data_IF_803712760856
#
_entry.id   IF_803712760856
#
_cell.length_a   1.000
_cell.length_b   1.000
_cell.length_c   1.000
_cell.angle_alpha   90.00
_cell.angle_beta   90.00
_cell.angle_gamma   90.00
#
_symmetry.space_group_name_H-M   'P 1'
#
loop_
_entity.id
_entity.type
_entity.pdbx_description
1 polymer ?
#
# COMPACT_ATOMS: atom_id res chain seq x y z
N UNK A 1 27.16 5.06 11.52
CA UNK A 1 26.55 4.34 11.62
C UNK A 1 26.27 3.31 13.08
N UNK A 2 25.14 2.72 13.23
CA UNK A 2 24.85 2.25 14.42
C UNK A 2 26.18 1.33 14.76
N UNK A 3 26.52 1.70 16.05
CA UNK A 3 27.56 0.60 16.91
C UNK A 3 29.27 0.81 16.43
N UNK A 4 29.32 1.99 15.28
CA UNK A 4 30.74 2.47 14.31
C UNK A 4 30.91 3.22 15.77
N UNK A 5 32.29 3.71 15.65
CA UNK A 5 32.74 5.06 16.31
C UNK A 5 34.08 6.16 15.37
N UNK A 6 33.92 7.16 15.78
CA UNK A 6 34.15 7.70 15.54
C UNK A 6 35.48 9.24 15.73
N UNK A 7 36.14 9.48 15.29
CA UNK A 7 37.39 10.24 16.01
C UNK A 7 36.37 11.73 15.11
N UNK A 8 36.10 12.32 16.12
CA UNK A 8 35.45 14.56 15.83
C UNK A 8 36.81 15.15 16.26
N UNK A 9 36.57 16.10 15.56
CA UNK A 9 37.58 17.35 16.32
C UNK A 9 36.60 18.51 15.85
N UNK A 10 36.30 19.87 16.78
CA UNK A 10 35.81 20.83 16.10
C UNK A 10 36.98 21.66 15.63
N UNK A 11 36.53 22.02 14.16
CA UNK A 11 37.65 22.55 13.06
C UNK A 11 37.00 24.66 13.94
N UNK A 12 38.49 25.63 13.31
CA UNK A 12 38.56 26.77 13.99
C UNK A 12 37.07 27.48 14.05
N UNK A 13 36.82 27.85 15.46
CA UNK A 13 35.31 28.43 15.45
C UNK A 13 35.45 30.11 15.31
N UNK A 14 34.66 30.72 14.62
CA UNK A 14 34.16 32.24 14.40
C UNK A 14 34.15 32.67 15.60
N UNK A 15 33.91 32.22 16.76
CA UNK A 15 33.67 32.87 17.86
C UNK A 15 34.12 31.94 19.30
N UNK A 16 34.10 32.27 20.41
CA UNK A 16 34.48 31.85 21.37
C UNK A 16 33.19 31.21 21.86
N UNK A 17 33.59 30.27 22.62
CA UNK A 17 32.88 29.25 23.43
C UNK A 17 33.70 28.74 24.57
N UNK A 18 32.60 28.96 25.96
CA UNK A 18 33.22 28.62 27.37
C UNK A 18 32.84 27.26 27.37
N UNK A 19 32.19 26.64 26.74
CA UNK A 19 31.53 25.43 27.30
C UNK A 19 31.33 24.08 26.28
N UNK A 20 31.51 23.19 26.13
CA UNK A 20 31.36 22.35 25.43
C UNK A 20 30.56 20.94 26.16
N UNK A 21 29.25 20.71 25.48
CA UNK A 21 28.75 18.93 25.79
C UNK A 21 28.69 17.84 24.86
N UNK A 22 28.91 17.10 24.90
CA UNK A 22 28.60 16.27 24.17
C UNK A 22 27.95 14.99 25.29
N UNK A 23 26.36 14.66 24.19
CA UNK A 23 25.39 14.45 24.91
C UNK A 23 24.88 14.91 26.49
N UNK A 24 25.17 15.77 26.91
CA UNK A 24 24.77 16.49 28.21
C UNK A 24 26.52 16.07 29.02
N UNK A 25 27.77 15.66 28.66
CA UNK A 25 28.52 15.22 29.33
C UNK A 25 29.80 16.13 29.05
N UNK A 26 30.61 16.86 30.15
CA UNK A 26 31.82 17.73 29.58
C UNK A 26 32.59 17.06 28.67
N UNK A 27 32.88 18.66 27.93
CA UNK A 27 33.61 17.99 25.97
C UNK A 27 34.91 19.10 26.01
N UNK A 28 35.24 19.84 27.18
CA UNK A 28 35.72 20.85 26.86
C UNK A 28 37.07 20.99 25.97
N UNK A 29 38.20 19.59 26.76
CA UNK A 29 38.95 19.29 25.05
C UNK A 29 38.60 19.49 23.98
N UNK A 30 37.49 19.34 23.44
CA UNK A 30 36.91 19.42 21.90
C UNK A 30 37.78 21.22 21.76
N UNK A 31 37.23 22.24 22.69
CA UNK A 31 37.36 23.48 22.35
C UNK A 31 39.04 23.71 22.28
N UNK A 32 39.80 23.24 22.64
CA UNK A 32 41.15 23.07 22.82
C UNK A 32 42.00 22.57 21.73
N UNK A 33 40.69 22.03 20.60
CA UNK A 33 41.44 21.40 19.35
C UNK A 33 41.73 20.30 19.79
N UNK A 34 41.01 19.35 20.74
CA UNK A 34 41.57 17.89 21.02
C UNK A 34 40.62 16.96 20.43
N UNK A 35 41.11 15.87 19.73
CA UNK A 35 40.04 14.61 19.23
C UNK A 35 39.78 13.66 19.67
N UNK A 36 38.11 13.67 19.94
CA UNK A 36 37.78 12.87 21.04
C UNK A 36 37.01 11.74 20.04
N UNK A 37 37.31 10.25 20.66
CA UNK A 37 36.34 9.71 19.78
C UNK A 37 35.18 9.09 21.16
N UNK A 38 34.03 9.30 19.44
CA UNK A 38 32.44 9.05 19.67
C UNK A 38 32.50 7.76 19.52
N UNK A 39 31.40 6.52 20.20
CA UNK A 39 31.05 5.98 20.02
C UNK A 39 29.36 5.98 19.58
N UNK A 40 28.98 5.48 18.42
CA UNK A 40 27.21 5.39 18.54
C UNK A 40 26.51 4.37 19.14
N UNK A 41 25.80 4.72 19.45
CA UNK A 41 24.78 3.56 20.13
C UNK A 41 23.84 2.65 18.80
N UNK A 42 24.41 1.39 19.17
CA UNK A 42 23.25 0.45 18.42
C UNK A 42 24.68 -0.68 18.02
N UNK A 43 23.91 -1.74 17.15
CA UNK A 43 24.72 -2.86 16.22
C UNK A 43 25.36 -2.46 15.52
N UNK A 44 26.20 -2.31 15.16
CA UNK A 44 26.82 -2.43 13.77
C UNK A 44 26.24 -3.47 12.92
N UNK A 45 26.11 -2.83 11.68
CA UNK A 45 25.67 -4.05 10.44
C UNK A 45 26.97 -5.02 10.33
N UNK A 46 26.76 -6.03 9.96
CA UNK A 46 27.65 -6.95 9.28
C UNK A 46 27.49 -6.57 8.02
N UNK A 47 26.42 -6.22 6.84
CA UNK A 47 26.40 -5.98 5.71
C UNK A 47 25.86 -4.69 5.46
N UNK A 48 26.25 -4.51 4.43
CA UNK A 48 25.96 -3.42 3.58
C UNK A 48 24.41 -3.16 3.65
N UNK A 49 23.76 -1.71 4.10
CA UNK A 49 22.49 -1.27 4.51
C UNK A 49 21.89 -1.35 3.23
N UNK A 50 22.37 -1.02 1.69
CA UNK A 50 22.16 -1.09 0.30
C UNK A 50 22.68 -1.67 -0.33
N UNK A 51 21.79 -2.93 -0.82
CA UNK A 51 22.79 -3.99 -1.44
C UNK A 51 22.14 -4.97 -1.85
N UNK A 52 22.55 -5.37 -3.45
CA UNK A 52 21.75 -6.14 -4.35
C UNK A 52 21.82 -7.81 -3.52
N UNK A 53 20.29 -8.33 -3.55
CA UNK A 53 20.89 -9.78 -2.96
C UNK A 53 20.73 -10.58 -3.87
N UNK A 54 19.76 -10.54 -5.53
CA UNK A 54 19.75 -11.38 -6.38
C UNK A 54 19.37 -11.26 -7.32
N UNK A 55 19.18 -11.46 -8.63
CA UNK A 55 18.80 -11.86 -10.10
C UNK A 55 17.56 -12.74 -10.04
N UNK A 56 16.19 -12.18 -10.55
CA UNK A 56 15.27 -13.04 -10.62
C UNK A 56 15.66 -13.85 -12.13
N UNK A 57 15.18 -14.86 -12.22
CA UNK A 57 15.15 -15.72 -13.52
C UNK A 57 13.93 -16.68 -13.81
N UNK A 58 13.84 -15.97 -15.14
CA UNK A 58 12.23 -17.25 -15.92
C UNK A 58 12.32 -18.34 -15.10
N UNK A 59 10.94 -18.48 -14.95
CA UNK A 59 10.44 -19.70 -14.47
C UNK A 59 8.91 -19.78 -15.17
N UNK A 60 8.16 -21.26 -14.88
CA UNK A 60 6.90 -21.67 -15.18
C UNK A 60 6.37 -20.37 -13.93
N UNK A 61 5.13 -19.86 -14.68
CA UNK A 61 4.11 -19.31 -13.83
C UNK A 61 3.56 -20.51 -12.95
N UNK A 62 3.99 -19.67 -11.63
CA UNK A 62 3.70 -20.76 -10.67
C UNK A 62 1.99 -20.98 -9.95
N UNK A 63 2.09 -22.00 -9.83
CA UNK A 63 0.63 -22.53 -9.28
C UNK A 63 -0.17 -21.57 -8.77
N UNK A 64 0.41 -20.76 -7.61
CA UNK A 64 -0.32 -20.31 -6.81
C UNK A 64 0.13 -18.38 -7.02
N UNK A 65 0.33 -18.22 -8.60
CA UNK A 65 -0.05 -16.56 -9.06
C UNK A 65 -1.08 -16.30 -8.82
N UNK A 66 -2.51 -16.64 -8.96
CA UNK A 66 -3.24 -16.16 -8.50
C UNK A 66 -3.01 -15.44 -6.58
N UNK A 67 -2.72 -16.24 -6.04
CA UNK A 67 -2.29 -15.81 -4.64
C UNK A 67 -1.31 -14.60 -4.81
N UNK A 68 -0.28 -14.82 -5.43
CA UNK A 68 0.72 -13.91 -5.44
C UNK A 68 0.17 -12.39 -6.14
N UNK A 69 -0.63 -12.64 -7.10
CA UNK A 69 -1.04 -11.39 -7.49
C UNK A 69 -2.04 -10.82 -6.47
N UNK A 70 -3.17 -11.14 -6.01
CA UNK A 70 -3.60 -11.04 -4.86
C UNK A 70 -3.16 -10.21 -3.69
N UNK A 71 -2.53 -11.04 -3.16
CA UNK A 71 -1.61 -10.50 -2.40
C UNK A 71 -1.49 -8.60 -2.69
N UNK A 72 -0.49 -8.32 -3.35
CA UNK A 72 -0.11 -7.20 -3.88
C UNK A 72 -1.48 -6.69 -4.34
N UNK A 73 -2.96 -6.94 -4.53
CA UNK A 73 -3.93 -6.12 -4.90
C UNK A 73 -4.53 -5.39 -4.12
N UNK A 74 -4.58 -6.52 -3.04
CA UNK A 74 -4.87 -6.21 -1.53
C UNK A 74 -4.03 -5.40 -0.76
N UNK A 75 -2.55 -5.29 -0.95
CA UNK A 75 -1.59 -4.73 0.10
C UNK A 75 -1.65 -3.56 -1.00
N UNK A 76 -1.86 -3.09 -1.80
CA UNK A 76 -2.22 -1.79 -2.29
C UNK A 76 -3.42 -1.11 -2.37
N UNK A 77 -3.38 0.03 -1.63
CA UNK A 77 -4.63 1.17 -1.81
C UNK A 77 -4.13 1.56 -2.86
N UNK A 78 -5.50 2.04 -3.64
CA UNK A 78 -5.69 2.99 -4.56
C UNK A 78 -6.62 4.29 -4.15
N UNK A 79 -6.52 5.25 -3.34
CA UNK A 79 -6.55 6.02 -3.03
C UNK A 79 -5.92 7.37 -3.54
N UNK A 80 -6.29 8.39 -2.98
CA UNK A 80 -6.20 9.90 -3.83
C UNK A 80 -4.28 9.79 -3.57
N UNK A 81 -3.87 10.29 -4.26
CA UNK A 81 -2.30 10.56 -3.88
C UNK A 81 -1.96 11.52 -2.62
N UNK A 82 -2.71 12.56 -2.15
CA UNK A 82 -2.69 13.27 -1.03
C UNK A 82 -2.56 12.51 -0.39
N UNK A 83 -3.91 11.53 0.14
CA UNK A 83 -3.95 10.46 1.37
C UNK A 83 -3.20 9.31 1.19
N UNK A 84 -1.85 8.86 0.09
CA UNK A 84 -0.57 7.90 0.57
C UNK A 84 0.62 9.07 1.04
N UNK A 85 0.37 10.30 0.13
CA UNK A 85 1.71 11.29 0.94
C UNK A 85 1.71 11.57 2.41
N UNK A 86 -0.03 11.69 2.92
CA UNK A 86 0.38 12.12 3.87
C UNK A 86 0.64 10.82 4.61
N UNK A 87 -0.27 9.78 4.63
CA UNK A 87 0.41 8.16 5.41
C UNK A 87 1.96 7.70 4.88
N UNK A 88 2.43 8.45 4.19
CA UNK A 88 3.89 7.68 3.72
C UNK A 88 4.46 8.90 4.77
N UNK A 89 4.19 10.12 4.95
CA UNK A 89 4.95 11.16 5.46
C UNK A 89 5.08 11.34 6.78
N UNK A 90 3.65 10.52 7.66
CA UNK A 90 3.47 10.79 8.89
C UNK A 90 3.31 11.48 9.75
N UNK A 91 3.28 11.78 11.20
CA UNK A 91 2.91 12.88 11.66
C UNK A 91 4.06 13.77 11.74
N UNK A 92 3.63 15.14 11.70
CA UNK A 92 4.65 16.58 11.69
C UNK A 92 4.73 17.29 12.88
N UNK A 93 5.80 17.33 13.51
CA UNK A 93 5.82 18.46 14.26
C UNK A 93 5.95 19.92 14.43
N UNK A 94 5.45 20.25 13.08
CA UNK A 94 5.63 21.81 12.55
C UNK A 94 3.64 21.94 12.34
N UNK A 95 3.66 23.03 13.15
CA UNK A 95 2.21 23.39 13.44
C UNK A 95 0.99 24.04 12.26
N UNK A 96 2.20 24.44 11.43
CA UNK A 96 1.57 24.87 10.32
C UNK A 96 1.64 24.06 9.60
N UNK A 97 2.57 23.01 9.35
CA UNK A 97 1.85 21.91 8.49
C UNK A 97 1.10 21.13 8.84
N UNK A 98 0.60 20.99 9.91
CA UNK A 98 -1.08 19.79 10.60
C UNK A 98 -1.82 20.98 10.35
N UNK A 99 -1.95 22.37 10.95
CA UNK A 99 -2.53 22.94 10.67
C UNK A 99 -3.41 22.94 8.73
N UNK A 100 -2.54 23.31 8.34
CA UNK A 100 -2.81 23.08 6.34
C UNK A 100 -3.39 21.72 5.96
N UNK A 101 -2.99 20.46 6.61
CA UNK A 101 -3.40 19.04 6.79
C UNK A 101 -4.63 18.62 7.04
N UNK A 102 -4.78 19.66 8.31
CA UNK A 102 -6.52 19.57 9.19
C UNK A 102 -7.26 20.40 7.94
N UNK A 103 -6.52 21.41 7.52
CA UNK A 103 -7.93 22.03 6.65
C UNK A 103 -8.10 21.12 5.36
N UNK A 104 -7.07 20.77 4.67
CA UNK A 104 -7.11 20.16 3.52
C UNK A 104 -8.06 18.71 3.30
N UNK A 105 -7.40 18.10 4.37
CA UNK A 105 -8.22 16.65 4.88
C UNK A 105 -9.85 17.00 5.85
N UNK A 106 -10.20 17.68 5.75
CA UNK A 106 -11.51 18.49 6.73
C UNK A 106 -12.77 18.83 5.75
N UNK A 107 -12.17 18.98 4.29
CA UNK A 107 -12.64 19.71 3.77
C UNK A 107 -13.35 18.55 2.97
N UNK A 108 -15.49 18.58 2.82
CA UNK A 108 -16.75 18.42 2.29
C UNK A 108 -16.03 17.88 0.99
N UNK A 109 -15.27 18.77 0.14
CA UNK A 109 -14.94 18.13 -1.40
C UNK A 109 -14.53 16.80 -1.16
N UNK A 110 -13.73 16.58 -0.14
CA UNK A 110 -12.56 14.97 -0.25
C UNK A 110 -13.87 13.80 -0.23
N UNK A 111 -14.60 14.28 0.73
CA UNK A 111 -15.44 13.32 0.66
C UNK A 111 -16.71 12.94 -0.82
N UNK A 112 -16.63 14.18 -0.78
CA UNK A 112 -17.94 14.17 -2.30
C UNK A 112 -17.34 13.89 -3.63
N UNK A 113 -16.08 13.70 -3.58
CA UNK A 113 -15.16 12.99 -4.35
C UNK A 113 -14.52 11.78 -4.66
N UNK A 114 -14.84 10.94 -3.21
CA UNK A 114 -14.59 9.63 -2.82
C UNK A 114 -13.58 8.88 -3.07
N UNK A 115 -12.20 9.67 -2.94
CA UNK A 115 -11.18 9.19 -3.37
C UNK A 115 -10.75 8.63 -1.81
N UNK A 116 -10.98 8.69 -1.15
CA UNK A 116 -10.61 7.39 -0.19
C UNK A 116 -11.22 6.18 0.53
N UNK A 117 -11.02 5.13 0.51
CA UNK A 117 -11.11 4.01 1.14
C UNK A 117 -11.91 3.44 2.11
N UNK A 118 -11.63 4.90 2.97
CA UNK A 118 -12.03 5.07 4.35
C UNK A 118 -13.85 5.55 4.28
N UNK A 119 -14.05 6.42 3.25
CA UNK A 119 -15.94 6.42 2.91
C UNK A 119 -16.77 4.98 3.15
N UNK A 120 -15.96 3.93 2.99
CA UNK A 120 -16.44 2.84 2.81
C UNK A 120 -16.81 2.32 4.55
N UNK A 121 -16.40 3.21 5.16
CA UNK A 121 -16.20 2.05 6.77
C UNK A 121 -16.43 3.62 7.29
N UNK A 122 -17.30 4.53 7.59
CA UNK A 122 -17.11 6.01 8.12
C UNK A 122 -18.63 6.22 8.82
N UNK A 123 -19.98 4.80 8.59
CA UNK A 123 -20.76 5.14 8.89
C UNK A 123 -21.70 6.38 8.55
N UNK A 124 -21.45 6.94 7.29
CA UNK A 124 -21.88 8.27 6.77
C UNK A 124 -22.53 7.36 5.45
N UNK A 125 -23.73 7.64 5.33
CA UNK A 125 -24.41 7.12 4.49
C UNK A 125 -24.52 8.00 2.94
N UNK A 126 -23.71 9.31 2.68
CA UNK A 126 -23.96 10.37 2.04
C UNK A 126 -22.27 9.71 1.75
N UNK A 127 -21.21 9.19 2.06
CA UNK A 127 -20.45 9.48 1.68
C UNK A 127 -20.14 8.10 0.52
N UNK A 128 -18.98 7.95 -0.46
CA UNK A 128 -18.67 7.11 -1.26
C UNK A 128 -17.22 6.30 -1.56
N UNK A 129 -16.55 5.35 -1.14
CA UNK A 129 -15.56 4.85 -2.00
C UNK A 129 -15.79 4.79 -4.00
N UNK A 130 -15.51 5.18 -4.83
CA UNK A 130 -15.88 5.81 -5.67
C UNK A 130 -14.71 5.38 -7.03
N UNK A 131 -15.09 5.05 -8.11
CA UNK A 131 -13.75 4.46 -9.48
C UNK A 131 -14.18 5.23 -10.21
N UNK A 132 -13.17 6.73 -10.44
CA UNK A 132 -13.41 7.80 -11.18
C UNK A 132 -12.53 7.54 -12.10
N UNK A 133 -11.28 6.79 -12.54
CA UNK A 133 -10.91 6.52 -13.71
C UNK A 133 -11.03 4.84 -14.24
N UNK A 134 -10.76 4.62 -15.37
CA UNK A 134 -10.76 3.49 -15.85
C UNK A 134 -9.92 2.06 -15.12
N UNK A 135 -10.90 1.14 -14.37
CA UNK A 135 -10.45 0.37 -13.71
C UNK A 135 -9.41 -0.69 -14.71
N UNK A 136 -8.42 -1.26 -14.28
CA UNK A 136 -7.47 -2.16 -14.79
C UNK A 136 -8.19 -3.52 -15.17
N UNK A 137 -8.19 -3.54 -16.47
CA UNK A 137 -9.65 -4.96 -16.82
C UNK A 137 -10.98 -5.47 -16.21
N UNK A 138 -11.63 -4.33 -16.02
CA UNK A 138 -12.73 -3.86 -15.58
C UNK A 138 -12.76 -4.18 -13.94
N UNK A 139 -12.04 -4.35 -13.23
CA UNK A 139 -11.40 -4.33 -12.00
C UNK A 139 -12.23 -4.84 -11.18
N UNK A 140 -11.87 -5.19 -9.24
CA UNK A 140 -12.96 -5.66 -8.86
C UNK A 140 -12.64 -4.96 -7.31
N UNK A 141 -13.82 -5.35 -6.66
CA UNK A 141 -13.43 -4.21 -5.60
C UNK A 141 -13.14 -5.50 -4.09
N UNK A 142 -11.86 -5.07 -3.72
CA UNK A 142 -11.66 -5.77 -2.92
C UNK A 142 -11.50 -4.99 -1.03
N UNK A 143 -11.64 -6.45 -0.15
CA UNK A 143 -11.63 -5.39 1.43
C UNK A 143 -10.61 -6.40 1.89
N UNK A 144 -9.33 -6.24 2.54
CA UNK A 144 -8.56 -6.85 3.88
C UNK A 144 -9.29 -6.04 4.87
N UNK A 145 -10.00 -6.91 5.88
CA UNK A 145 -9.99 -7.13 7.02
C UNK A 145 -8.85 -6.59 8.04
N UNK A 146 -8.01 -6.31 7.74
CA UNK A 146 -6.45 -6.55 8.55
C UNK A 146 -6.15 -7.37 9.02
N UNK A 147 -7.33 -8.26 9.62
CA UNK A 147 -6.75 -9.57 10.70
C UNK A 147 -8.45 -10.44 10.33
N UNK A 148 -7.58 -11.93 10.61
CA UNK A 148 -8.89 -12.82 10.40
C UNK A 148 -10.11 -12.62 11.84
N UNK A 149 -11.16 -12.56 10.60
CA UNK A 149 -12.61 -12.05 11.39
C UNK A 149 -13.61 -13.21 11.10
N UNK A 150 -14.34 -13.42 12.00
CA UNK A 150 -15.33 -14.62 12.17
C UNK A 150 -16.72 -13.73 11.39
N UNK A 151 -16.25 -13.51 9.83
CA UNK A 151 -17.39 -13.10 8.74
C UNK A 151 -18.69 -14.07 8.89
N UNK A 152 -19.92 -13.52 8.93
CA UNK A 152 -21.18 -14.06 8.85
C UNK A 152 -22.30 -13.49 7.57
N UNK A 153 -22.41 -12.29 7.39
CA UNK A 153 -22.77 -11.71 6.64
C UNK A 153 -22.03 -10.23 6.05
N UNK A 154 -21.29 -9.83 4.97
CA UNK A 154 -21.49 -8.80 4.06
C UNK A 154 -22.77 -8.01 3.62
N UNK A 155 -22.78 -7.11 3.78
CA UNK A 155 -23.78 -6.02 3.60
C UNK A 155 -23.12 -4.58 2.82
N UNK A 156 -23.46 -4.38 1.94
CA UNK A 156 -22.68 -3.34 0.86
C UNK A 156 -24.02 -2.41 0.73
N UNK A 157 -24.20 -1.05 1.36
CA UNK A 157 -25.18 -0.22 1.51
C UNK A 157 -24.85 0.88 -0.03
N UNK A 158 -25.39 1.78 -0.40
CA UNK A 158 -25.54 2.79 -1.72
C UNK A 158 -24.67 2.15 -2.84
N UNK A 159 -25.14 1.25 -3.44
CA UNK A 159 -23.85 0.28 -4.48
C UNK A 159 -25.01 1.00 -5.60
N UNK A 160 -23.68 1.40 -6.60
CA UNK A 160 -24.27 1.97 -7.89
C UNK A 160 -25.12 0.70 -8.57
N UNK A 161 -26.29 1.08 -8.99
CA UNK A 161 -27.05 -0.41 -9.74
C UNK A 161 -26.66 -0.60 -10.96
N UNK A 162 -25.50 -0.25 -11.40
CA UNK A 162 -24.52 -0.94 -12.90
C UNK A 162 -23.81 -1.73 -12.08
N UNK A 163 -23.40 -2.04 -10.86
CA UNK A 163 -22.64 -2.80 -10.27
C UNK A 163 -23.59 -3.98 -10.12
N UNK A 164 -23.75 -5.24 -10.37
CA UNK A 164 -24.31 -5.86 -9.94
C UNK A 164 -23.56 -7.55 -10.12
N UNK A 165 -22.67 -7.83 -9.16
CA UNK A 165 -22.10 -8.76 -9.01
C UNK A 165 -23.25 -9.69 -8.39
N UNK A 166 -22.40 -10.97 -9.08
CA UNK A 166 -23.94 -12.20 -8.70
C UNK A 166 -23.29 -13.04 -7.74
N UNK A 167 -21.69 -13.33 -7.49
CA UNK A 167 -21.30 -13.76 -6.38
C UNK A 167 -20.01 -12.75 -5.70
N UNK A 168 -20.20 -12.98 -4.38
CA UNK A 168 -18.31 -12.72 -3.76
C UNK A 168 -17.36 -13.62 -3.67
N UNK A 169 -16.39 -13.58 -3.42
CA UNK A 169 -15.44 -14.68 -3.07
C UNK A 169 -14.48 -14.07 -1.84
N UNK A 170 -14.49 -15.27 -0.65
CA UNK A 170 -13.83 -14.89 0.64
C UNK A 170 -12.72 -15.50 0.82
N UNK A 171 -11.92 -15.03 1.31
CA UNK A 171 -10.82 -16.64 1.61
C UNK A 171 -9.67 -15.93 3.02
N UNK A 172 -9.00 -16.70 3.85
CA UNK A 172 -8.28 -16.44 4.70
C UNK A 172 -7.27 -16.38 4.44
N UNK A 173 -6.74 -17.11 2.65
CA UNK A 173 -4.88 -17.10 3.13
C UNK A 173 -4.90 -16.89 1.36
N UNK A 174 -6.03 -15.66 0.97
CA UNK A 174 -5.56 -15.74 -0.53
C UNK A 174 -5.28 -17.20 -1.38
N UNK A 175 -5.42 -18.24 -1.00
CA UNK A 175 -5.34 -19.84 -1.96
C UNK A 175 -6.78 -19.84 -2.17
N UNK A 176 -7.33 -20.50 -0.65
CA UNK A 176 -8.56 -21.02 -0.87
C UNK A 176 -10.19 -20.04 -0.80
N UNK A 177 -10.28 -19.73 -2.06
CA UNK A 177 -11.78 -18.80 -2.14
C UNK A 177 -12.90 -19.75 -2.15
N UNK A 178 -13.51 -19.42 -1.05
CA UNK A 178 -14.79 -19.62 -1.34
C UNK A 178 -16.04 -18.73 -2.27
N UNK A 179 -16.49 -19.12 -3.19
CA UNK A 179 -17.80 -18.34 -3.76
C UNK A 179 -18.87 -18.59 -2.55
N UNK A 180 -19.40 -16.81 -3.12
CA UNK A 180 -20.44 -16.73 -2.05
C UNK A 180 -21.59 -16.01 -2.47
N UNK A 181 -22.67 -16.77 -3.20
CA UNK A 181 -24.05 -16.08 -4.21
C UNK A 181 -24.45 -14.29 -3.35
N UNK A 182 -24.80 -13.82 -4.44
CA UNK A 182 -25.60 -11.86 -3.61
C UNK A 182 -26.61 -11.97 -4.20
N UNK A 183 -27.61 -11.16 -2.57
CA UNK A 183 -28.79 -11.14 -3.13
C UNK A 183 -28.81 -9.27 -3.57
N UNK A 184 -29.33 -9.26 -4.65
CA UNK A 184 -29.45 -7.48 -4.72
C UNK A 184 -30.88 -6.99 -4.86
N UNK A 185 -30.71 -5.98 -3.39
CA UNK A 185 -32.45 -5.36 -3.45
C UNK A 185 -32.11 -4.02 -3.21
N UNK A 186 -33.67 -2.90 -3.58
CA UNK A 186 -33.61 -2.02 -3.50
C UNK A 186 -33.24 -1.21 -2.32
N UNK A 187 -32.61 0.02 -2.61
CA UNK A 187 -31.99 0.48 -1.37
C UNK A 187 -33.14 1.62 -1.28
N UNK A 188 -33.07 2.08 0.76
CA UNK A 188 -34.18 3.02 0.70
C UNK A 188 -33.44 4.15 1.27
N UNK A 189 -33.55 5.65 0.61
CA UNK A 189 -33.71 5.83 -0.47
C UNK A 189 -33.13 4.73 -1.89
N UNK A 190 -34.11 4.75 -3.46
CA UNK A 190 -33.39 3.99 -3.75
C UNK A 190 -32.22 5.15 -4.81
N UNK A 191 -32.19 6.10 -4.27
CA UNK A 191 -31.46 7.30 -5.23
C UNK A 191 -30.45 7.91 -4.22
N UNK A 192 -29.64 8.31 -5.11
CA UNK A 192 -28.33 9.05 -4.54
C UNK A 192 -27.76 10.01 -5.17
N UNK A 193 -27.25 11.42 -4.78
CA UNK A 193 -26.77 12.17 -5.23
C UNK A 193 -25.04 12.22 -5.58
N UNK A 194 -24.18 11.99 -6.52
CA UNK A 194 -23.01 12.00 -6.79
C UNK A 194 -22.31 12.99 -6.87
N UNK A 195 -21.51 13.85 -6.95
CA UNK A 195 -20.30 14.61 -7.94
C UNK A 195 -19.72 14.07 -9.11
N UNK A 196 -20.29 14.40 -9.82
CA UNK A 196 -20.02 14.13 -11.58
C UNK A 196 -18.75 15.24 -12.09
N UNK A 197 -18.58 16.46 -11.31
CA UNK A 197 -17.25 17.11 -11.83
C UNK A 197 -17.29 18.33 -10.86
N UNK A 198 -15.92 18.74 -10.98
CA UNK A 198 -15.74 20.17 -9.91
C UNK A 198 -14.88 21.12 -10.14
N UNK A 199 -13.69 20.69 -11.80
CA UNK A 199 -13.09 21.42 -12.12
C UNK A 199 -13.23 23.19 -12.73
N UNK A 200 -14.72 23.07 -12.95
CA UNK A 200 -14.65 24.82 -13.27
C UNK A 200 -15.37 26.33 -12.41
N UNK A 201 -14.99 25.22 -10.32
CA UNK A 201 -15.40 25.81 -9.91
C UNK A 201 -16.59 26.37 -9.53
N UNK A 202 -17.77 25.38 -10.73
CA UNK A 202 -19.11 24.78 -10.24
C UNK A 202 -18.74 23.73 -9.83
N UNK A 203 -19.74 23.05 -9.06
CA UNK A 203 -19.77 21.50 -8.53
C UNK A 203 -21.55 21.07 -9.76
N UNK A 204 -20.72 20.09 -10.61
CA UNK A 204 -21.87 19.46 -11.53
C UNK A 204 -22.16 17.83 -10.97
N UNK A 205 -23.71 17.66 -10.23
CA UNK A 205 -23.76 16.74 -9.68
C UNK A 205 -24.54 15.60 -10.42
N UNK A 206 -24.97 14.54 -9.82
CA UNK A 206 -25.56 13.51 -10.59
C UNK A 206 -26.15 12.27 -9.69
N UNK A 207 -27.42 11.97 -10.25
CA UNK A 207 -28.34 11.36 -9.55
C UNK A 207 -28.30 10.25 -9.92
N UNK A 208 -27.83 8.85 -8.68
CA UNK A 208 -27.37 7.78 -9.40
C UNK A 208 -28.85 7.04 -8.41
N UNK A 209 -28.95 5.70 -9.38
CA UNK A 209 -30.03 4.58 -8.51
C UNK A 209 -28.82 3.75 -7.91
N UNK A 210 -29.37 3.34 -6.66
CA UNK A 210 -28.71 2.72 -5.80
C UNK A 210 -28.98 1.21 -4.89
N UNK A 211 -28.50 0.52 -5.47
CA UNK A 211 -29.41 -0.81 -4.44
C UNK A 211 -28.56 -1.11 -3.11
N UNK A 212 -28.64 -2.08 -2.46
CA UNK A 212 -28.19 -2.75 -1.11
C UNK A 212 -27.33 -4.21 -1.79
N UNK A 213 -26.73 -4.85 -1.48
CA UNK A 213 -25.97 -5.96 -2.09
C UNK A 213 -25.48 -6.74 -0.55
N UNK A 214 -26.85 -7.84 -0.22
CA UNK A 214 -26.38 -8.82 0.78
C UNK A 214 -25.88 -9.83 0.43
N UNK A 215 -24.92 -10.45 1.07
CA UNK A 215 -23.91 -11.55 1.32
C UNK A 215 -23.94 -12.51 2.65
N UNK A 216 -25.05 -13.36 2.31
CA UNK A 216 -25.10 -14.46 3.26
C UNK A 216 -24.01 -15.88 3.21
N UNK A 217 -22.98 -15.50 4.58
CA UNK A 217 -21.59 -16.34 4.52
C UNK A 217 -22.09 -17.35 4.68
N UNK A 218 -22.04 -19.04 3.94
CA UNK A 218 -22.10 -20.34 4.77
C UNK A 218 -21.24 -20.67 5.97
N UNK A 219 -22.17 -21.26 6.93
CA UNK A 219 -21.71 -22.22 8.15
C UNK A 219 -20.83 -22.71 8.38
N UNK A 220 -19.58 -22.45 8.96
CA UNK A 220 -18.78 -23.38 9.06
C UNK A 220 -17.19 -22.53 8.21
N UNK A 221 -17.29 -21.61 7.86
CA UNK A 221 -16.31 -21.36 6.96
C UNK A 221 -15.19 -20.54 7.83
N UNK A 222 -15.42 -20.90 9.25
CA UNK A 222 -14.21 -20.22 10.26
C UNK A 222 -14.09 -18.44 10.00
N UNK A 223 -12.98 -18.20 10.58
CA UNK A 223 -12.68 -16.47 10.26
C UNK A 223 -11.91 -16.09 8.97
N UNK A 224 -12.36 -15.25 8.42
CA UNK A 224 -11.84 -15.11 6.88
C UNK A 224 -11.12 -13.57 6.99
N UNK A 225 -10.09 -13.28 6.27
CA UNK A 225 -9.00 -12.13 5.83
C UNK A 225 -10.11 -11.31 4.54
N UNK A 226 -9.87 -11.93 3.43
CA UNK A 226 -10.11 -11.70 2.33
C UNK A 226 -11.58 -11.25 1.70
N UNK A 227 -11.75 -10.16 1.32
CA UNK A 227 -13.06 -10.12 0.30
C UNK A 227 -12.92 -9.75 -1.41
N UNK A 228 -13.13 -10.33 -2.50
CA UNK A 228 -12.99 -9.93 -3.11
C UNK A 228 -14.76 -9.88 -4.51
N UNK A 229 -14.64 -8.95 -4.72
CA UNK A 229 -15.86 -9.02 -5.88
C UNK A 229 -15.94 -8.71 -7.18
N UNK A 230 -15.74 -9.37 -7.97
CA UNK A 230 -15.08 -9.21 -9.71
C UNK A 230 -16.18 -7.82 -10.10
N UNK A 231 -15.67 -6.92 -10.94
CA UNK A 231 -16.09 -5.55 -11.46
C UNK A 231 -15.97 -4.38 -11.23
N UNK A 232 -16.47 -3.66 -12.11
CA UNK A 232 -16.66 -1.90 -11.77
C UNK A 232 -17.49 -1.51 -11.03
N UNK A 233 -16.90 -1.33 -9.54
CA UNK A 233 -17.75 -0.79 -8.46
C UNK A 233 -17.42 0.51 -8.61
N UNK A 234 -18.40 1.10 -8.96
CA UNK A 234 -18.12 2.56 -9.56
C UNK A 234 -18.69 3.48 -8.57
N UNK A 235 -19.52 3.18 -7.52
CA UNK A 235 -19.92 3.78 -6.20
C UNK A 235 -20.64 3.16 -5.42
N UNK A 236 -19.73 3.01 -4.13
CA UNK A 236 -20.18 2.09 -3.12
C UNK A 236 -20.06 3.22 -1.91
N UNK A 237 -21.18 3.12 -1.01
CA UNK A 237 -21.53 3.88 -0.14
C UNK A 237 -20.58 3.53 1.49
N UNK A 238 -21.19 1.97 1.56
CA UNK A 238 -20.58 1.50 2.94
C UNK A 238 -20.61 0.00 2.43
N UNK A 239 -19.58 -0.76 3.34
CA UNK A 239 -19.71 -2.01 3.03
C UNK A 239 -19.53 -2.39 5.43
N UNK A 240 -20.15 -3.13 5.23
CA UNK A 240 -20.53 -3.64 6.51
C UNK A 240 -20.74 -4.77 7.16
N UNK A 241 -19.66 -6.10 7.90
CA UNK A 241 -19.46 -6.68 8.64
C UNK A 241 -20.99 -7.29 9.08
N UNK A 242 -21.25 -8.09 9.68
CA UNK A 242 -22.07 -8.60 10.70
C UNK A 242 -21.62 -10.24 11.36
N UNK A 243 -21.58 -10.47 12.68
CA UNK A 243 -21.27 -11.82 12.93
C UNK A 243 -22.33 -12.07 14.14
N UNK A 244 -22.94 -12.92 14.46
CA UNK A 244 -23.85 -13.32 15.46
C UNK A 244 -25.06 -12.13 15.39
N UNK A 245 -25.75 -11.15 14.24
CA UNK A 245 -26.31 -9.69 14.48
C UNK A 245 -25.71 -8.65 14.62
N UNK A 246 -24.05 -8.58 15.41
CA UNK A 246 -23.39 -7.68 15.82
C UNK A 246 -22.34 -7.17 14.88
N UNK A 247 -22.81 -5.90 14.26
CA UNK A 247 -21.66 -4.72 13.57
C UNK A 247 -20.30 -5.18 13.77
N UNK A 248 -19.62 -5.67 12.75
CA UNK A 248 -17.94 -5.78 13.44
C UNK A 248 -17.51 -4.57 13.68
N UNK A 249 -16.39 -4.51 13.98
CA UNK A 249 -15.05 -2.83 13.56
C UNK A 249 -14.48 -3.27 12.70
N UNK A 250 -14.73 -2.03 11.94
CA UNK A 250 -13.93 -1.56 10.92
C UNK A 250 -12.56 -0.42 10.33
N UNK A 251 -12.63 -0.51 12.28
CA UNK A 251 -11.39 0.36 12.04
C UNK A 251 -10.11 -0.14 11.48
N UNK A 252 -9.59 -0.95 11.19
CA UNK A 252 -8.58 -2.11 10.43
C UNK A 252 -9.02 -2.21 8.85
N UNK A 253 -10.10 -1.85 8.24
CA UNK A 253 -10.63 -2.86 7.22
C UNK A 253 -9.73 -1.50 6.15
N UNK A 254 -9.94 -2.02 5.19
CA UNK A 254 -8.94 -1.01 3.72
C UNK A 254 -9.27 -1.92 2.69
N UNK A 255 -9.88 -1.14 1.51
CA UNK A 255 -10.26 -1.73 0.23
C UNK A 255 -9.50 -1.50 -0.72
N UNK A 256 -9.64 -1.61 -2.40
CA UNK A 256 -9.02 -0.99 -3.46
C UNK A 256 -10.11 -1.78 -4.44
N UNK A 257 -10.66 -1.18 -5.81
CA UNK A 257 -11.41 -0.75 -6.25
C UNK A 257 -10.98 -1.04 -8.13
N UNK A 258 -9.56 -0.47 -8.17
CA UNK A 258 -9.01 -0.42 -9.25
C UNK A 258 -8.28 -1.89 -10.11
N UNK A 259 -8.29 -2.45 -9.42
CA UNK A 259 -7.04 -4.01 -10.37
C UNK A 259 -8.32 -5.33 -10.77
N UNK A 260 -7.61 -5.81 -11.76
CA UNK A 260 -8.42 -6.58 -12.26
C UNK A 260 -8.72 -7.66 -11.14
N UNK A 261 -9.41 -9.01 -11.75
CA UNK A 261 -9.66 -10.47 -10.68
C UNK A 261 -8.62 -10.66 -11.68
N UNK A 262 -8.18 -11.88 -11.78
CA UNK A 262 -6.63 -12.60 -11.94
C UNK A 262 -7.40 -13.48 -12.98
N UNK A 263 -8.48 -13.63 -13.00
CA UNK A 263 -9.22 -15.02 -13.91
C UNK A 263 -9.52 -14.43 -15.00
N UNK A 264 -10.06 -12.70 -15.09
CA UNK A 264 -9.67 -11.87 -16.37
C UNK A 264 -8.48 -11.53 -16.88
N UNK A 265 -7.42 -11.61 -16.15
CA UNK A 265 -5.82 -11.34 -17.10
C UNK A 265 -5.00 -12.36 -16.11
N UNK A 266 -4.74 -13.21 -16.71
CA UNK A 266 -3.71 -14.46 -15.69
C UNK A 266 -2.23 -14.22 -16.33
N UNK A 267 -1.63 -14.19 -15.40
CA UNK A 267 -0.07 -14.09 -15.95
C UNK A 267 0.03 -14.93 -16.51
N UNK A 268 1.32 -14.49 -17.54
CA UNK A 268 1.63 -15.24 -19.16
C UNK A 268 3.10 -15.47 -18.71
N UNK A 269 3.59 -14.72 -17.94
CA UNK A 269 5.40 -15.16 -17.82
C UNK A 269 5.34 -14.77 -15.80
N UNK A 270 6.98 -15.46 -15.33
CA UNK A 270 7.05 -15.74 -14.37
C UNK A 270 8.31 -15.30 -14.40
N UNK A 271 9.44 -14.50 -13.02
CA UNK A 271 10.75 -14.69 -12.55
C UNK A 271 10.71 -14.63 -10.91
N UNK A 272 11.67 -15.42 -10.83
CA UNK A 272 11.94 -15.79 -9.21
C UNK A 272 13.49 -15.92 -9.26
N UNK A 273 13.40 -15.79 -7.55
CA UNK A 273 14.82 -16.30 -7.05
C UNK A 273 14.48 -16.00 -5.62
N UNK A 274 15.17 -16.66 -4.85
CA UNK A 274 15.32 -17.10 -3.43
C UNK A 274 16.37 -16.64 -2.74
N UNK A 275 16.32 -15.72 -1.33
CA UNK A 275 17.27 -15.53 -0.72
C UNK A 275 16.67 -15.27 0.48
N UNK A 276 18.01 -15.20 1.45
CA UNK A 276 17.81 -14.81 3.02
C UNK A 276 18.30 -13.30 3.58
N UNK A 277 17.36 -12.98 4.74
CA UNK A 277 17.90 -11.81 5.08
C UNK A 277 18.35 -12.32 6.84
N UNK A 278 19.57 -12.19 6.96
CA UNK A 278 19.78 -12.04 8.18
C UNK A 278 19.76 -11.09 9.03
N UNK A 279 19.84 -10.06 8.31
CA UNK A 279 19.87 -8.32 9.51
C UNK A 279 19.31 -7.40 8.25
N UNK A 280 18.94 -6.58 8.72
CA UNK A 280 18.24 -5.37 8.60
C UNK A 280 18.27 -3.85 9.11
N UNK A 281 18.45 -3.17 8.59
CA UNK A 281 18.69 -1.75 9.77
C UNK A 281 16.79 -1.27 9.67
N UNK A 282 16.34 -0.44 10.86
CA UNK A 282 15.43 -0.22 10.79
C UNK A 282 15.18 0.87 9.46
N UNK A 283 13.58 0.70 9.29
CA UNK A 283 12.99 1.44 7.88
C UNK A 283 13.67 0.71 6.68
N UNK A 284 14.17 -0.36 6.87
CA UNK A 284 14.93 -1.07 5.46
C UNK A 284 13.54 -2.20 4.78
N UNK A 285 13.96 -1.93 3.39
CA UNK A 285 12.76 -2.39 2.84
C UNK A 285 13.07 -2.98 1.50
N UNK A 286 12.89 -4.07 0.69
CA UNK A 286 12.92 -4.60 -0.61
C UNK A 286 12.81 -3.88 -1.63
N UNK A 287 13.38 -3.52 -2.44
CA UNK A 287 13.11 -3.11 -3.89
C UNK A 287 13.36 -4.24 -4.94
N UNK A 288 12.18 -4.55 -5.39
CA UNK A 288 12.05 -5.30 -7.06
C UNK A 288 11.61 -4.56 -7.82
N UNK A 289 12.49 -3.91 -8.99
CA UNK A 289 12.38 -3.06 -10.06
C UNK A 289 12.12 -4.26 -11.14
N UNK A 290 11.22 -4.16 -11.89
CA UNK A 290 10.71 -4.30 -13.20
C UNK A 290 11.30 -4.26 -14.58
N UNK A 291 12.63 -3.81 -14.89
CA UNK A 291 13.53 -3.00 -15.83
C UNK A 291 13.75 -3.36 -17.37
N UNK A 292 12.53 -2.40 -17.89
CA UNK A 292 12.12 -2.76 -19.03
C UNK A 292 10.95 -2.31 -19.43
N UNK A 293 10.12 -2.38 -20.41
CA UNK A 293 8.75 -2.66 -21.11
C UNK A 293 7.98 -3.41 -20.18
N UNK A 294 6.55 -3.44 -19.92
CA UNK A 294 5.55 -4.54 -19.81
C UNK A 294 3.69 -3.61 -19.88
N UNK A 295 4.35 -2.52 -20.67
CA UNK A 295 2.82 -2.07 -20.71
C UNK A 295 1.88 -1.75 -19.51
N UNK A 296 1.39 -0.89 -19.28
CA UNK A 296 0.13 -0.53 -18.44
C UNK A 296 -0.28 -1.90 -17.06
N UNK A 297 0.32 -1.45 -15.85
CA UNK A 297 -0.24 -2.45 -14.96
C UNK A 297 0.26 -4.37 -15.62
N UNK A 298 1.72 -4.26 -16.64
CA UNK A 298 1.51 -5.66 -17.23
C UNK A 298 2.61 -6.28 -16.17
N UNK A 299 3.02 -5.87 -15.18
CA UNK A 299 4.35 -6.77 -14.37
C UNK A 299 4.00 -6.37 -12.63
N UNK A 300 3.90 -7.49 -11.91
CA UNK A 300 3.59 -7.48 -10.83
C UNK A 300 4.78 -8.27 -9.80
N UNK A 301 4.98 -7.92 -8.79
CA UNK A 301 6.00 -8.81 -7.81
C UNK A 301 4.96 -8.73 -6.46
N UNK A 302 5.65 -9.72 -5.96
CA UNK A 302 5.23 -9.84 -4.45
C UNK A 302 6.26 -11.41 -3.74
N UNK A 303 5.79 -11.58 -2.54
CA UNK A 303 7.00 -12.63 -2.46
C UNK A 303 6.47 -13.64 -1.81
N UNK A 304 6.89 -14.50 -1.05
CA UNK A 304 6.91 -15.59 -0.57
C UNK A 304 7.58 -15.75 0.70
N UNK A 305 7.24 -15.50 2.10
CA UNK A 305 8.19 -15.97 3.25
C UNK A 305 7.26 -16.73 4.59
N UNK A 306 7.68 -17.74 4.38
CA UNK A 306 7.16 -18.54 5.41
C UNK A 306 6.02 -19.67 4.92
N UNK A 307 5.56 -19.74 3.81
CA UNK A 307 4.32 -19.87 3.73
C UNK A 307 3.35 -19.42 3.18
N UNK A 308 3.32 -17.71 3.15
CA UNK A 308 2.49 -16.35 3.31
C UNK A 308 2.79 -15.51 2.13
N UNK A 309 1.89 -15.30 1.26
CA UNK A 309 1.89 -14.64 0.15
C UNK A 309 2.00 -12.73 0.70
N UNK A 310 2.95 -12.23 -0.06
CA UNK A 310 3.29 -11.05 0.97
C UNK A 310 3.52 -9.89 -0.66
N UNK A 311 2.22 -9.28 -0.70
CA UNK A 311 2.11 -7.91 -1.47
C UNK A 311 2.84 -6.77 -0.97
N UNK A 312 3.28 -6.16 -2.62
CA UNK A 312 4.02 -4.89 -2.09
C UNK A 312 2.90 -3.83 -2.05
N UNK A 313 2.54 -3.29 -0.89
CA UNK A 313 2.15 -1.69 -0.81
C UNK A 313 2.11 -0.98 -1.41
N UNK A 314 3.47 -0.83 -1.96
CA UNK A 314 3.91 0.27 -2.88
C UNK A 314 4.61 0.34 -4.03
N UNK A 315 4.82 0.99 -5.38
CA UNK A 315 5.51 0.81 -6.36
C UNK A 315 5.90 2.14 -6.62
N UNK A 316 7.14 2.07 -7.69
CA UNK A 316 7.16 3.71 -8.68
C UNK A 316 7.42 3.18 -9.53
N UNK A 317 6.66 3.31 -11.06
CA UNK A 317 5.27 4.58 -10.91
C UNK A 317 4.60 3.73 -9.87
N UNK A 318 3.78 4.53 -9.12
CA UNK A 318 2.50 4.34 -8.13
C UNK A 318 1.45 3.28 -9.15
N UNK A 319 0.68 2.78 -8.35
CA UNK A 319 -0.27 2.21 -8.77
C UNK A 319 -1.09 3.38 -9.19
N UNK A 320 -2.25 3.11 -10.48
CA UNK A 320 -3.31 3.76 -10.34
C UNK A 320 -4.42 4.23 -9.49
N UNK A 321 -4.51 5.77 -9.23
CA UNK A 321 -5.43 6.03 -7.88
C UNK A 321 -6.60 6.48 -8.72
N UNK A 322 -7.94 6.25 -7.45
CA UNK A 322 -9.01 7.33 -7.83
C UNK A 322 -8.37 8.90 -7.24
N UNK A 323 -8.30 9.41 -8.20
CA UNK A 323 -7.49 10.99 -8.03
C UNK A 323 -8.25 12.26 -7.29
N UNK A 324 -7.33 12.65 -7.11
CA UNK A 324 -8.27 13.96 -6.46
C UNK A 324 -8.20 14.80 -7.24
N UNK A 325 -7.39 15.26 -8.50
CA UNK A 325 -7.54 16.07 -9.61
C UNK A 325 -7.24 15.60 -10.76
N UNK A 326 -5.80 15.88 -10.84
CA UNK A 326 -5.24 15.09 -12.28
C UNK A 326 -5.14 13.32 -12.43
N UNK A 327 -5.57 13.15 -13.42
CA UNK A 327 -5.46 11.86 -13.85
C UNK A 327 -4.62 10.78 -13.47
N UNK A 328 -4.70 9.38 -13.64
CA UNK A 328 -3.55 8.73 -13.65
C UNK A 328 -2.47 8.89 -14.84
N UNK A 329 -1.27 8.89 -14.73
CA UNK A 329 -0.50 8.27 -15.75
C UNK A 329 -0.36 6.78 -15.78
N UNK A 330 -0.04 6.89 -17.35
CA UNK A 330 0.16 5.61 -18.18
C UNK A 330 1.40 5.02 -18.40
N UNK A 331 2.25 4.72 -17.07
CA UNK A 331 3.52 4.47 -17.47
C UNK A 331 3.78 3.05 -18.05
N UNK A 332 4.43 2.59 -19.08
CA UNK A 332 4.69 1.33 -19.67
C UNK A 332 5.70 0.46 -19.65
N UNK A 333 6.25 0.76 -18.35
CA UNK A 333 7.87 -0.05 -18.15
C UNK A 333 8.43 0.96 -16.46
N UNK A 334 9.01 0.02 -16.12
CA UNK A 334 10.26 0.58 -15.01
C UNK A 334 9.79 0.34 -13.87
N UNK A 335 9.02 -0.67 -13.21
CA UNK A 335 8.04 -0.51 -11.95
C UNK A 335 8.96 -1.02 -11.38
N UNK A 336 9.24 -0.70 -9.81
CA UNK A 336 10.06 -0.96 -8.76
C UNK A 336 8.83 -1.44 -7.45
N UNK A 337 8.74 -2.31 -7.33
CA UNK A 337 7.79 -2.79 -6.33
C UNK A 337 8.87 -2.73 -4.76
N UNK A 338 8.23 -2.59 -3.78
CA UNK A 338 8.79 -1.73 -2.48
C UNK A 338 8.01 -2.74 -1.12
N UNK A 339 8.76 -3.69 -0.75
CA UNK A 339 7.86 -4.61 0.39
C UNK A 339 8.95 -3.98 1.70
N UNK A 340 8.37 -3.62 2.86
CA UNK A 340 8.70 -3.20 4.12
C UNK A 340 9.19 -4.97 4.85
N UNK A 341 10.53 -4.65 5.19
CA UNK A 341 11.18 -5.73 5.89
C UNK A 341 10.43 -5.45 7.54
N UNK A 342 10.13 -6.71 7.86
CA UNK A 342 9.54 -7.10 8.88
C UNK A 342 10.56 -7.95 9.26
N UNK A 343 10.15 -7.63 11.19
CA UNK A 343 11.40 -8.90 11.76
C UNK A 343 10.46 -10.53 11.71
N UNK A 344 9.68 -10.39 11.09
CA UNK A 344 9.26 -12.01 10.74
C UNK A 344 9.51 -12.66 9.32
N UNK A 345 10.42 -11.59 8.34
CA UNK A 345 11.36 -11.92 7.35
C UNK A 345 12.52 -12.06 7.91
N UNK A 346 13.23 -11.56 8.66
CA UNK A 346 14.79 -12.33 9.39
C UNK A 346 15.11 -13.76 10.06
N UNK A 347 16.27 -13.98 8.39
CA UNK A 347 16.59 -15.17 9.27
C UNK A 347 15.31 -16.31 8.09
N UNK A 348 14.67 -16.04 7.40
CA UNK A 348 13.85 -16.95 6.64
C UNK A 348 13.93 -16.73 5.46
N UNK A 349 13.51 -18.19 4.79
CA UNK A 349 14.17 -17.84 2.96
C UNK A 349 12.52 -17.17 2.55
N UNK A 350 13.06 -16.27 1.62
CA UNK A 350 12.33 -15.25 1.17
C UNK A 350 12.42 -15.58 -0.46
N UNK A 351 11.10 -15.59 -0.88
CA UNK A 351 11.06 -16.43 -2.36
C UNK A 351 10.64 -14.66 -3.48
N UNK A 352 11.60 -13.77 -4.34
CA UNK A 352 11.01 -12.84 -4.51
C UNK A 352 10.11 -13.50 -5.76
N UNK A 353 8.87 -13.27 -6.54
CA UNK A 353 8.05 -13.22 -7.56
C UNK A 353 8.06 -12.87 -8.45
N UNK A 354 8.15 -11.78 -9.61
CA UNK A 354 7.35 -11.12 -10.33
C UNK A 354 6.58 -12.02 -11.40
N UNK A 355 5.55 -11.36 -11.21
CA UNK A 355 4.15 -12.04 -12.33
C UNK A 355 4.44 -10.91 -14.04
N UNK A 356 4.35 -11.58 -14.76
CA UNK A 356 4.19 -10.60 -16.07
C UNK A 356 2.71 -11.05 -16.48
N UNK A 357 1.67 -10.34 -17.13
CA UNK A 357 0.35 -10.02 -18.05
C UNK A 357 0.44 -9.44 -19.19
N UNK A 358 -0.68 -9.86 -19.52
CA UNK A 358 -0.73 -9.16 -21.09
C UNK A 358 -0.85 -7.76 -21.30
N UNK A 359 -0.67 -6.91 -21.68
CA UNK A 359 -0.43 -5.49 -21.76
C UNK A 359 -2.24 -5.32 -22.03
N UNK A 360 -3.08 -4.34 -21.47
CA UNK A 360 -4.24 -3.64 -21.26
C UNK A 360 -4.18 -2.90 -22.92
N UNK A 361 -3.14 -2.28 -23.68
CA UNK A 361 -3.24 -1.43 -24.56
C UNK A 361 -2.91 -1.96 -25.74
N UNK A 362 -3.22 -1.02 -26.88
CA UNK A 362 -2.88 -1.15 -28.20
C UNK A 362 -2.23 0.08 -28.70
N UNK A 363 -0.54 -0.46 -29.68
CA UNK A 363 -0.45 -2.22 -29.30
C UNK A 363 0.03 -2.06 -28.01
N UNK A 364 -0.11 -3.86 -28.10
CA UNK A 364 0.37 -4.80 -26.95
C UNK A 364 1.95 -4.80 -26.83
N UNK A 365 2.45 -5.00 -25.58
CA UNK A 365 3.80 -4.73 -25.20
C UNK A 365 4.05 -6.33 -25.53
N UNK A 366 5.04 -6.95 -26.08
CA UNK A 366 5.47 -8.33 -26.31
C UNK A 366 5.73 -8.90 -25.19
N UNK A 367 5.75 -9.73 -24.77
CA UNK A 367 6.24 -10.66 -23.59
C UNK A 367 7.47 -10.83 -22.97
N UNK A 368 8.17 -10.52 -22.33
CA UNK A 368 9.81 -11.04 -21.86
C UNK A 368 10.61 -9.92 -22.25
N UNK A 369 9.57 -8.42 -22.24
CA UNK A 369 10.79 -7.01 -21.90
C UNK A 369 11.15 -6.66 -21.46
N UNK A 370 11.24 -6.84 -20.24
CA UNK A 370 12.23 -6.35 -18.86
C UNK A 370 12.99 -7.80 -18.10
N UNK A 371 13.68 -7.38 -16.80
CA UNK A 371 14.22 -8.02 -16.15
C UNK A 371 14.38 -7.48 -14.94
N UNK A 372 14.47 -8.85 -14.06
CA UNK A 372 14.37 -8.25 -12.28
C UNK A 372 15.21 -8.54 -11.27
N UNK A 373 15.26 -7.85 -10.70
CA UNK A 373 16.27 -8.40 -9.18
C UNK A 373 15.85 -7.90 -7.60
N UNK A 374 16.54 -7.89 -6.89
CA UNK A 374 15.92 -8.15 -5.43
C UNK A 374 17.18 -7.18 -5.20
N UNK A 375 17.03 -5.64 -4.12
CA UNK A 375 17.83 -5.01 -3.58
C UNK A 375 17.26 -4.98 -2.37
N UNK A 376 18.29 -4.39 -1.09
CA UNK A 376 17.92 -4.57 0.34
C UNK A 376 18.57 -2.66 -0.20
N UNK A 377 17.22 -1.99 1.20
CA UNK A 377 18.29 -0.13 0.82
C UNK A 377 17.20 -0.13 2.55
N UNK A 378 17.10 1.12 2.81
CA UNK A 378 16.68 1.94 3.86
C UNK A 378 16.30 3.61 3.91
N UNK A 379 14.72 3.63 4.34
CA UNK A 379 14.59 5.04 4.20
C UNK A 379 14.14 5.34 5.61
N UNK A 380 14.74 6.32 6.32
CA UNK A 380 15.66 7.37 6.12
C UNK A 380 16.84 6.08 5.87
N UNK A 381 17.94 6.57 5.40
CA UNK A 381 19.53 6.04 5.82
C UNK A 381 19.71 5.73 7.29
N UNK A 382 20.04 4.95 7.93
CA UNK A 382 20.05 4.48 9.16
C UNK A 382 21.24 4.98 10.28
N UNK A 383 21.32 6.34 9.55
CA UNK A 383 22.65 6.65 10.13
C UNK A 383 21.72 7.39 11.74
N UNK A 384 22.98 7.42 12.96
CA UNK A 384 22.51 7.45 13.86
C UNK A 384 23.45 8.78 14.61
N UNK A 385 22.68 9.82 15.49
CA UNK A 385 22.92 10.85 15.51
C UNK A 385 23.54 11.33 16.99
N UNK A 386 24.81 12.03 17.55
CA UNK A 386 24.83 12.53 18.62
C UNK A 386 25.01 14.13 18.61
N UNK A 387 24.60 14.57 19.85
CA UNK A 387 24.33 16.26 19.85
C UNK A 387 25.27 16.78 21.02
N UNK A 388 26.48 17.52 19.87
CA UNK A 388 26.97 18.66 20.51
C UNK A 388 26.12 19.75 20.86
N UNK A 389 26.84 20.05 22.30
CA UNK A 389 26.22 22.04 22.41
C UNK A 389 27.36 22.55 22.92
N UNK A 390 27.06 23.63 22.15
CA UNK A 390 28.56 24.97 22.43
C UNK A 390 27.87 26.31 23.13
N UNK A 391 28.66 26.18 24.13
CA UNK A 391 28.03 27.62 25.13
C UNK A 391 28.84 28.80 25.17
N UNK A 392 28.32 29.41 24.67
CA UNK A 392 29.46 31.15 25.07
C UNK A 392 29.90 31.65 26.85
#
# INVERSE_FOLDING_TARGET
>A
MPGSSAKVSLPPQPRRFAKATLEGRPAAGLLAGETREVVFPGKALKQPWHRKLIELKPVEVPADAAALYEATCFSADNNAMEIRSIMRSGPTCIPQVQASRDEFFGQKLLAERGVWDRYLFDDKPDTFFRLTQDAIWQGALRIDMGSPTPLEQLLLKNVDKRFTPQQIFVSADLQAWTAVATRIEAETPAQASVLKGSFSGTKEWETIQVNRVICDLPKGLGPLRYIKIPGKALNVGEAIGYAKGVQLDRSAWRASNVFADYAKAPAKRAWSGTFRLDEAAKGSYLVIPCNGKHGRDGAYAALRVDGRWIGAPRRAKAYPANPWETGNGHPDGNFSYFFPVSEAMLGKSIDAVVLQFESEGNPKIPLGQFSSEVWLTAYPIPYVSQQLVLEE
#
